data_IF_717566762928
#
_entry.id   IF_717566762928
#
_cell.length_a   1.000
_cell.length_b   1.000
_cell.length_c   1.000
_cell.angle_alpha   90.00
_cell.angle_beta   90.00
_cell.angle_gamma   90.00
#
_symmetry.space_group_name_H-M   'P 1'
#
loop_
_entity.id
_entity.type
_entity.pdbx_description
1 polymer ?
#
# COMPACT_ATOMS: atom_id res chain seq x y z
N UNK A 1 9.29 4.48 20.43
CA UNK A 1 9.21 5.72 19.32
C UNK A 1 7.85 5.52 18.71
N UNK A 2 6.86 6.18 18.84
CA UNK A 2 5.32 6.09 18.41
C UNK A 2 4.91 6.76 17.34
N UNK A 3 5.07 6.20 16.29
CA UNK A 3 4.74 6.46 14.75
C UNK A 3 3.16 6.69 14.67
N UNK A 4 2.81 7.50 14.68
CA UNK A 4 1.46 7.85 14.77
C UNK A 4 1.11 8.29 13.34
N UNK A 5 0.20 7.80 12.22
CA UNK A 5 -0.15 8.65 11.03
C UNK A 5 -0.81 10.20 11.79
N UNK A 6 -0.40 11.05 11.33
CA UNK A 6 -0.56 12.41 11.80
C UNK A 6 -0.83 12.92 10.57
N UNK A 7 -2.51 12.94 9.90
CA UNK A 7 -2.86 13.87 8.77
C UNK A 7 -2.77 15.20 9.97
N UNK A 8 -1.93 15.72 10.41
CA UNK A 8 -1.55 17.15 11.00
C UNK A 8 -1.67 18.41 10.03
N UNK A 9 -2.06 19.47 10.74
CA UNK A 9 -1.43 20.52 10.01
C UNK A 9 0.14 20.79 10.55
N UNK A 10 1.12 21.09 9.90
CA UNK A 10 2.43 21.43 10.32
C UNK A 10 2.15 21.33 11.60
N UNK A 11 3.13 21.13 12.55
CA UNK A 11 3.40 21.49 14.08
C UNK A 11 2.72 22.71 14.34
N UNK A 12 3.87 23.80 13.57
CA UNK A 12 3.81 25.35 13.54
C UNK A 12 2.71 25.89 13.44
N UNK A 13 1.97 25.58 12.38
CA UNK A 13 1.01 25.64 11.88
C UNK A 13 -0.55 25.35 12.80
N UNK A 14 -0.07 24.30 13.75
CA UNK A 14 -1.51 24.33 14.54
C UNK A 14 -1.12 24.50 15.62
N UNK A 15 0.03 25.04 15.78
CA UNK A 15 0.40 26.10 17.57
C UNK A 15 -0.62 27.68 17.17
N UNK A 16 -0.03 28.14 16.19
CA UNK A 16 -0.39 29.37 15.67
C UNK A 16 -1.80 29.07 15.45
N UNK A 17 -2.27 28.44 15.24
CA UNK A 17 -3.73 28.57 15.06
C UNK A 17 -4.77 28.23 16.05
N UNK A 18 -3.88 27.66 17.21
CA UNK A 18 -4.12 27.40 18.74
C UNK A 18 -4.43 28.47 19.51
N UNK A 19 -3.17 29.57 19.21
CA UNK A 19 -2.82 30.39 20.28
C UNK A 19 -3.60 31.59 19.42
N UNK A 20 -3.76 31.63 18.30
CA UNK A 20 -4.81 32.91 18.10
C UNK A 20 -6.13 32.57 18.20
N UNK A 21 -7.14 31.40 18.74
CA UNK A 21 -7.88 30.79 18.63
C UNK A 21 -8.22 31.10 20.22
N UNK A 22 -6.98 30.79 21.34
CA UNK A 22 -7.41 31.20 22.81
C UNK A 22 -7.55 33.01 23.22
N UNK A 23 -6.52 33.69 21.50
CA UNK A 23 -6.45 35.10 21.55
C UNK A 23 -7.78 35.86 21.34
N UNK A 24 -8.59 35.15 20.45
CA UNK A 24 -9.45 35.19 19.92
C UNK A 24 -10.89 35.98 21.04
N UNK A 25 -11.03 35.25 22.37
CA UNK A 25 -11.99 34.98 23.07
C UNK A 25 -13.13 34.12 22.59
N UNK A 26 -13.01 33.15 21.91
CA UNK A 26 -13.84 32.52 21.31
C UNK A 26 -14.86 31.82 22.17
N UNK A 27 -15.94 31.64 22.55
CA UNK A 27 -16.86 30.76 22.93
C UNK A 27 -16.40 29.15 22.85
N UNK A 28 -16.60 28.71 23.56
CA UNK A 28 -16.16 26.77 22.96
C UNK A 28 -16.42 25.74 21.95
N UNK A 29 -18.45 26.67 22.19
CA UNK A 29 -19.16 26.25 20.80
C UNK A 29 -18.57 26.64 19.60
N UNK A 30 -18.21 27.78 19.67
CA UNK A 30 -17.46 28.63 18.24
C UNK A 30 -16.19 28.07 17.70
N UNK A 31 -15.08 27.91 18.84
CA UNK A 31 -14.13 27.10 18.67
C UNK A 31 -13.97 26.11 17.94
N UNK A 32 -15.06 25.07 18.43
CA UNK A 32 -14.83 23.37 17.81
C UNK A 32 -15.42 23.36 16.51
N UNK A 33 -16.65 24.45 16.01
CA UNK A 33 -17.13 24.68 14.90
C UNK A 33 -16.30 24.89 13.86
N UNK A 34 -15.69 26.16 14.24
CA UNK A 34 -14.07 26.60 13.39
C UNK A 34 -13.45 25.32 13.22
N UNK A 35 -12.85 24.88 14.20
CA UNK A 35 -12.38 23.36 13.96
C UNK A 35 -12.66 22.50 13.16
N UNK A 36 -13.97 21.94 13.18
CA UNK A 36 -14.33 20.89 12.26
C UNK A 36 -14.74 22.02 10.71
N UNK A 37 -15.00 22.71 10.83
CA UNK A 37 -15.10 23.56 9.55
C UNK A 37 -13.49 23.49 8.19
N UNK A 38 -12.29 23.66 9.66
CA UNK A 38 -10.89 23.72 8.69
C UNK A 38 -10.79 22.26 8.72
N UNK A 39 -10.91 21.67 9.80
CA UNK A 39 -10.70 19.90 8.74
C UNK A 39 -11.79 19.41 8.15
N UNK A 40 -13.22 19.62 7.40
CA UNK A 40 -13.71 19.30 6.48
C UNK A 40 -13.42 20.42 5.28
N UNK A 41 -13.24 21.15 5.23
CA UNK A 41 -12.81 22.24 4.12
C UNK A 41 -11.90 22.59 3.75
N UNK A 42 -11.01 22.61 4.90
CA UNK A 42 -9.44 22.81 4.19
C UNK A 42 -8.40 21.40 4.15
N UNK A 43 -8.41 21.61 5.72
CA UNK A 43 -7.64 19.88 5.64
C UNK A 43 -8.05 18.39 4.50
N UNK A 44 -9.23 18.14 4.81
CA UNK A 44 -9.99 17.04 3.61
C UNK A 44 -9.11 17.09 1.95
N UNK A 45 -10.01 18.69 1.75
CA UNK A 45 -9.26 19.14 0.12
C UNK A 45 -8.43 19.18 0.21
N UNK A 46 -7.68 20.03 0.60
CA UNK A 46 -6.16 19.57 0.23
C UNK A 46 -5.06 18.41 0.71
N UNK A 47 -5.29 17.70 1.19
CA UNK A 47 -4.98 15.96 1.08
C UNK A 47 -5.82 15.51 0.23
N UNK A 48 -6.71 15.38 -0.67
CA UNK A 48 -7.40 15.06 -2.20
C UNK A 48 -6.33 15.56 -2.74
N UNK A 49 -6.23 17.25 -2.71
CA UNK A 49 -5.50 17.81 -3.86
C UNK A 49 -3.77 16.89 -3.62
N UNK A 50 -3.20 17.10 -2.37
CA UNK A 50 -1.45 16.58 -2.38
C UNK A 50 -1.53 15.47 -3.13
N UNK A 51 -2.53 14.35 -2.77
CA UNK A 51 -2.62 12.96 -3.10
C UNK A 51 -2.67 12.98 -4.23
N UNK A 52 -3.62 13.89 -4.85
CA UNK A 52 -3.62 13.96 -6.59
C UNK A 52 -2.43 14.68 -7.24
N UNK A 53 -1.67 15.05 -6.41
CA UNK A 53 -0.62 15.95 -7.37
C UNK A 53 0.83 15.54 -7.10
N UNK A 54 0.64 14.15 -6.03
CA UNK A 54 1.95 13.46 -5.45
C UNK A 54 3.12 13.94 -4.65
N UNK A 55 2.06 14.73 -3.81
CA UNK A 55 3.03 15.80 -2.96
C UNK A 55 2.48 15.58 -1.15
N UNK A 56 3.30 15.51 -0.51
CA UNK A 56 3.55 15.78 0.75
C UNK A 56 2.58 17.28 1.35
N UNK A 57 2.59 17.52 2.61
CA UNK A 57 2.02 18.02 3.22
C UNK A 57 2.68 19.68 2.65
N UNK A 58 4.04 19.52 2.89
CA UNK A 58 5.24 20.87 2.64
C UNK A 58 4.99 21.16 1.25
N UNK A 59 4.48 20.40 0.30
CA UNK A 59 4.41 20.45 -0.73
C UNK A 59 6.12 19.86 -2.19
N UNK A 60 6.97 19.41 -1.28
CA UNK A 60 7.83 18.00 -1.59
C UNK A 60 7.06 17.14 -2.29
N UNK A 61 7.72 16.51 -3.23
CA UNK A 61 7.07 15.93 -4.16
C UNK A 61 7.01 14.01 -3.03
N UNK A 62 6.33 13.27 -3.39
CA UNK A 62 6.38 11.65 -2.60
C UNK A 62 7.40 10.98 -3.06
N UNK A 63 8.56 10.40 -2.25
CA UNK A 63 9.30 9.34 -2.38
C UNK A 63 9.03 8.23 -3.16
N UNK A 64 9.55 8.21 -4.39
CA UNK A 64 9.20 7.29 -5.41
C UNK A 64 9.08 5.85 -4.56
N UNK A 65 8.13 4.85 -5.26
CA UNK A 65 8.27 3.71 -4.96
C UNK A 65 9.48 2.74 -5.08
N UNK A 66 9.39 1.80 -4.20
CA UNK A 66 10.71 0.64 -4.35
C UNK A 66 10.54 0.03 -5.53
N UNK A 67 9.09 -0.91 -5.84
CA UNK A 67 8.72 -1.24 -6.95
C UNK A 67 7.52 -0.61 -7.75
N UNK A 68 7.29 -0.50 -9.31
CA UNK A 68 6.28 -0.18 -9.86
C UNK A 68 6.02 1.17 -10.04
N UNK A 69 5.02 1.47 -10.88
CA UNK A 69 5.59 3.01 -11.29
C UNK A 69 3.66 3.60 -10.85
N UNK A 70 2.63 3.03 -9.84
CA UNK A 70 1.96 3.74 -10.18
C UNK A 70 1.68 4.38 -9.07
N UNK A 71 0.81 5.61 -8.98
CA UNK A 71 1.13 6.53 -7.53
C UNK A 71 0.37 5.98 -6.37
N UNK A 72 0.94 7.07 -5.71
CA UNK A 72 1.35 6.60 -3.58
C UNK A 72 -0.25 6.97 -3.33
N UNK A 73 -0.96 6.65 -2.58
CA UNK A 73 -2.00 6.77 -2.09
C UNK A 73 -3.63 6.87 -3.01
N UNK A 74 -3.55 6.95 -4.23
CA UNK A 74 -4.90 7.01 -5.11
C UNK A 74 -5.94 6.53 -4.56
N UNK A 75 -7.14 7.13 -4.41
CA UNK A 75 -8.41 6.98 -4.00
C UNK A 75 -8.58 6.99 -2.35
N UNK A 76 -7.20 6.82 -2.02
CA UNK A 76 -7.54 6.27 -0.15
C UNK A 76 -8.24 7.75 0.14
N UNK A 77 -7.91 9.30 -0.31
CA UNK A 77 -8.58 10.57 0.17
C UNK A 77 -10.07 10.15 0.13
N UNK A 78 -10.55 9.91 0.06
CA UNK A 78 -12.05 9.43 -0.48
C UNK A 78 -12.92 8.63 0.46
N UNK A 79 -12.17 8.35 1.60
CA UNK A 79 -12.65 7.28 2.60
C UNK A 79 -12.11 8.76 4.10
N UNK A 80 -11.50 9.71 3.66
CA UNK A 80 -11.21 10.34 4.93
C UNK A 80 -12.89 10.86 5.64
N UNK A 81 -13.13 10.65 7.23
CA UNK A 81 -13.69 10.99 7.64
C UNK A 81 -13.02 12.21 9.32
N UNK A 82 -14.17 13.15 9.61
CA UNK A 82 -13.76 14.03 10.44
C UNK A 82 -15.09 13.34 11.47
N UNK A 83 -14.21 12.98 12.55
CA UNK A 83 -14.56 12.77 14.18
C UNK A 83 -14.72 13.61 15.01
N UNK A 84 -15.65 14.28 15.08
CA UNK A 84 -15.80 15.75 16.23
C UNK A 84 -15.05 15.61 18.00
N UNK A 85 -14.27 15.76 18.62
CA UNK A 85 -13.97 15.76 20.17
C UNK A 85 -14.17 16.79 20.63
N UNK A 86 -15.15 16.89 21.35
CA UNK A 86 -15.23 18.60 22.36
C UNK A 86 -14.64 18.25 23.45
N UNK A 87 -14.53 17.50 24.04
CA UNK A 87 -13.97 17.20 25.45
C UNK A 87 -12.57 17.04 25.70
N UNK A 88 -11.64 17.46 24.47
CA UNK A 88 -10.19 18.28 24.58
C UNK A 88 -10.26 18.89 23.43
N UNK A 89 -11.40 19.53 22.69
CA UNK A 89 -11.38 20.58 22.05
C UNK A 89 -10.53 20.46 20.55
N UNK A 90 -10.55 19.49 20.24
CA UNK A 90 -10.15 18.72 18.89
C UNK A 90 -10.67 18.27 17.93
N UNK A 91 -10.03 17.77 17.24
CA UNK A 91 -10.97 17.19 15.56
C UNK A 91 -10.00 16.16 15.55
N UNK A 92 -10.45 14.76 15.21
CA UNK A 92 -9.79 13.80 14.64
C UNK A 92 -10.26 13.58 13.44
N UNK A 93 -9.19 13.20 12.54
CA UNK A 93 -9.42 12.73 11.01
C UNK A 93 -8.79 11.90 11.14
N UNK A 94 -9.42 10.73 10.53
CA UNK A 94 -9.17 9.13 10.32
C UNK A 94 -9.83 8.71 8.77
N UNK A 95 -9.34 7.64 8.31
CA UNK A 95 -9.25 6.93 7.13
C UNK A 95 -10.62 5.70 7.80
N UNK A 96 -11.31 6.02 7.12
CA UNK A 96 -12.72 5.00 7.79
C UNK A 96 -12.84 4.22 5.96
N UNK A 97 -14.00 2.77 6.91
CA UNK A 97 -13.73 1.93 6.17
C UNK A 97 -12.97 0.67 5.49
N UNK A 98 -13.94 -0.43 5.64
CA UNK A 98 -12.69 -1.89 5.47
C UNK A 98 -12.90 -2.52 3.70
N UNK A 99 -12.58 -0.99 3.23
CA UNK A 99 -13.10 -1.37 1.46
C UNK A 99 -12.29 -1.84 0.62
N UNK A 100 -11.31 -2.39 1.25
CA UNK A 100 -10.06 -2.36 0.57
C UNK A 100 -9.64 -3.94 0.27
N UNK A 101 -10.57 -4.67 -0.96
CA UNK A 101 -10.20 -5.66 -1.17
C UNK A 101 -9.29 -6.26 -2.26
N UNK A 102 -8.12 -6.89 -1.38
CA UNK A 102 -6.70 -7.36 -1.93
C UNK A 102 -7.61 -8.33 -3.68
N UNK A 103 -6.79 -8.16 -4.43
CA UNK A 103 -7.04 -8.82 -5.87
C UNK A 103 -6.79 -9.94 -5.75
N UNK A 104 -5.99 -10.69 -4.85
CA UNK A 104 -6.12 -12.41 -4.22
C UNK A 104 -6.23 -13.00 -3.37
N UNK A 105 -7.47 -12.04 -2.35
CA UNK A 105 -7.72 -12.87 -1.08
C UNK A 105 -9.16 -11.82 -1.11
N UNK A 106 -10.18 -12.46 -0.29
CA UNK A 106 -11.71 -11.99 0.25
C UNK A 106 -11.50 -11.66 1.03
N UNK A 107 -9.84 -11.19 1.68
CA UNK A 107 -10.11 -10.27 3.12
C UNK A 107 -9.92 -9.16 2.55
N UNK A 108 -10.96 -8.47 3.72
CA UNK A 108 -10.96 -6.90 3.38
C UNK A 108 -9.87 -6.34 4.44
N UNK A 109 -9.16 -5.51 4.10
CA UNK A 109 -8.11 -4.67 4.48
C UNK A 109 -8.91 -2.95 5.07
N UNK A 110 -8.17 -2.40 6.43
CA UNK A 110 -8.79 -1.15 6.62
C UNK A 110 -7.91 -0.19 5.64
N UNK A 111 -8.59 0.83 5.11
CA UNK A 111 -7.95 1.54 4.21
C UNK A 111 -7.01 2.37 5.17
N UNK A 112 -7.34 2.44 6.39
CA UNK A 112 -5.97 3.04 7.06
C UNK A 112 -4.47 2.48 7.10
N UNK A 113 -4.55 1.09 7.18
CA UNK A 113 -3.96 -0.10 6.80
C UNK A 113 -3.02 0.12 5.50
N UNK A 114 -3.82 0.29 4.66
CA UNK A 114 -3.67 0.32 2.94
C UNK A 114 -2.61 1.63 3.18
N UNK A 115 -3.52 2.82 3.90
CA UNK A 115 -2.27 3.49 3.89
C UNK A 115 -0.82 3.91 4.45
N UNK A 116 -0.97 3.09 5.45
CA UNK A 116 0.31 3.54 6.28
C UNK A 116 1.35 2.32 4.86
N UNK A 117 0.55 1.12 5.08
CA UNK A 117 1.92 -0.15 4.20
C UNK A 117 1.87 0.92 2.91
N UNK A 118 1.45 2.28 2.49
CA UNK A 118 2.25 2.98 0.95
C UNK A 118 2.72 4.08 1.68
N UNK A 119 2.49 4.23 2.42
CA UNK A 119 3.49 5.79 2.62
C UNK A 119 4.77 4.99 3.54
N UNK A 120 4.84 4.24 4.02
CA UNK A 120 6.03 3.71 5.70
C UNK A 120 6.89 2.79 4.66
N UNK A 121 5.96 1.93 4.23
CA UNK A 121 6.06 0.42 4.17
C UNK A 121 6.14 -0.39 4.86
N UNK A 122 6.12 -1.58 4.57
CA UNK A 122 6.31 -2.62 5.58
C UNK A 122 7.07 -3.93 5.19
N UNK A 123 7.51 -4.55 5.70
CA UNK A 123 8.19 -6.32 5.75
C UNK A 123 6.91 -7.21 6.20
N UNK A 124 6.32 -8.27 5.30
CA UNK A 124 5.92 -9.34 5.93
C UNK A 124 6.56 -10.64 5.92
N UNK A 125 6.16 -11.27 6.55
CA UNK A 125 7.25 -12.82 6.29
C UNK A 125 5.77 -13.68 6.07
N UNK A 126 6.26 -13.85 4.99
CA UNK A 126 4.67 -15.09 4.64
C UNK A 126 5.61 -16.34 4.28
N UNK A 127 4.77 -17.55 4.86
CA UNK A 127 4.53 -19.08 4.77
C UNK A 127 4.32 -20.03 3.70
N UNK A 128 5.27 -20.37 3.52
CA UNK A 128 4.70 -21.19 1.85
C UNK A 128 2.81 -21.88 1.62
N UNK A 129 2.42 -22.12 2.81
CA UNK A 129 0.93 -22.61 2.92
C UNK A 129 0.32 -21.68 3.19
N UNK A 130 0.35 -20.29 3.48
CA UNK A 130 -0.27 -18.85 2.97
C UNK A 130 -0.34 -18.72 1.73
N UNK A 131 0.56 -18.98 0.73
CA UNK A 131 0.62 -18.44 -0.77
C UNK A 131 -0.04 -19.43 -1.71
N UNK A 132 -0.72 -20.33 -0.65
CA UNK A 132 -1.89 -22.07 -1.39
C UNK A 132 -2.90 -20.71 -2.47
N UNK A 133 -2.22 -19.85 -2.90
CA UNK A 133 -3.67 -19.07 -3.26
C UNK A 133 -5.07 -19.85 -4.34
N UNK A 134 -5.57 -19.94 -5.58
CA UNK A 134 -6.37 -20.10 -6.32
C UNK A 134 -5.33 -19.93 -7.47
N UNK A 135 -4.89 -19.02 -7.63
CA UNK A 135 -3.90 -18.41 -8.66
C UNK A 135 -3.02 -19.22 -8.72
N UNK A 136 -2.47 -19.40 -7.79
CA UNK A 136 -0.68 -20.52 -7.41
C UNK A 136 -1.73 -21.93 -7.61
N UNK A 137 -2.88 -22.06 -7.52
CA UNK A 137 -2.95 -23.65 -7.69
C UNK A 137 -3.41 -23.69 -9.43
N UNK A 138 -3.64 -22.94 -10.19
CA UNK A 138 -4.14 -22.94 -11.54
C UNK A 138 -2.46 -22.45 -12.29
N UNK A 139 -1.55 -21.94 -11.46
CA UNK A 139 -0.31 -21.53 -11.91
C UNK A 139 0.56 -23.30 -12.29
N UNK A 140 0.22 -23.86 -10.94
CA UNK A 140 0.23 -25.36 -10.62
C UNK A 140 0.35 -26.24 -11.96
N UNK A 141 -1.12 -25.74 -12.55
CA UNK A 141 -1.92 -27.04 -13.85
C UNK A 141 -1.23 -26.59 -14.58
N UNK A 142 -0.99 -24.97 -15.01
CA UNK A 142 -0.39 -24.24 -16.28
C UNK A 142 0.81 -25.14 -16.99
N UNK A 143 1.29 -25.32 -18.03
CA UNK A 143 2.33 -25.11 -18.80
C UNK A 143 3.19 -24.53 -18.62
N UNK A 144 4.95 -24.30 -18.11
CA UNK A 144 5.61 -22.97 -18.17
C UNK A 144 5.33 -22.49 -18.98
N UNK A 145 6.04 -21.28 -19.14
CA UNK A 145 5.42 -20.11 -20.35
C UNK A 145 6.63 -20.10 -20.85
N UNK A 146 6.68 -19.71 -22.42
CA UNK A 146 7.86 -19.64 -23.26
C UNK A 146 8.97 -18.76 -22.54
N UNK A 147 8.69 -17.51 -21.79
CA UNK A 147 9.13 -16.84 -21.21
C UNK A 147 9.88 -16.86 -19.79
N UNK A 148 9.40 -18.16 -19.18
CA UNK A 148 10.31 -18.56 -18.09
C UNK A 148 10.73 -19.69 -18.64
N UNK A 149 10.79 -20.52 -19.48
CA UNK A 149 11.54 -21.60 -20.11
C UNK A 149 13.65 -20.80 -20.60
N UNK A 150 13.17 -19.83 -21.70
CA UNK A 150 13.75 -19.58 -22.25
C UNK A 150 14.74 -18.62 -20.85
N UNK A 151 14.31 -17.95 -19.48
CA UNK A 151 14.98 -17.62 -18.72
C UNK A 151 15.60 -19.10 -17.97
N UNK A 152 14.83 -19.77 -17.50
CA UNK A 152 15.51 -20.75 -17.14
C UNK A 152 16.98 -21.46 -17.61
N UNK A 153 16.92 -21.66 -19.10
CA UNK A 153 17.54 -21.61 -19.70
C UNK A 153 19.13 -21.10 -20.04
N UNK A 154 18.74 -19.51 -19.45
CA UNK A 154 19.70 -18.52 -19.38
C UNK A 154 20.15 -18.63 -18.01
N UNK A 155 19.62 -18.99 -16.86
CA UNK A 155 20.38 -18.57 -15.48
C UNK A 155 20.86 -20.09 -15.78
N UNK A 156 21.36 -21.53 -16.39
CA UNK A 156 21.81 -22.31 -16.57
C UNK A 156 21.26 -23.75 -15.37
N UNK A 157 19.81 -23.53 -15.52
CA UNK A 157 18.37 -24.53 -15.51
C UNK A 157 19.07 -26.12 -16.44
N UNK A 158 19.29 -26.87 -15.65
CA UNK A 158 19.47 -28.43 -16.04
C UNK A 158 18.82 -29.19 -15.29
N UNK A 159 18.84 -30.56 -16.39
CA UNK A 159 17.70 -31.82 -16.32
C UNK A 159 18.61 -32.87 -15.60
N UNK A 160 18.05 -34.26 -15.54
CA UNK A 160 18.59 -35.50 -15.27
C UNK A 160 19.45 -35.72 -16.82
N UNK A 161 20.09 -36.83 -17.24
CA UNK A 161 20.96 -37.34 -18.70
C UNK A 161 20.43 -38.33 -18.62
N UNK A 162 20.42 -39.00 -19.67
CA UNK A 162 20.67 -40.74 -20.27
C UNK A 162 21.20 -41.39 -19.13
N UNK A 163 22.45 -40.93 -19.10
CA UNK A 163 23.20 -41.78 -18.39
C UNK A 163 23.29 -40.90 -16.52
N UNK A 164 23.13 -42.21 -15.90
CA UNK A 164 23.15 -41.68 -14.29
C UNK A 164 24.24 -40.98 -13.81
N UNK A 165 24.00 -40.00 -13.47
CA UNK A 165 25.27 -38.87 -12.75
C UNK A 165 25.24 -37.56 -14.03
N UNK A 166 24.99 -37.62 -15.28
CA UNK A 166 25.19 -36.56 -15.88
C UNK A 166 23.79 -35.49 -15.80
N UNK A 167 23.84 -34.79 -15.83
CA UNK A 167 23.15 -33.28 -16.49
C UNK A 167 23.07 -32.67 -17.51
N UNK A 168 22.34 -32.75 -18.46
CA UNK A 168 22.03 -31.72 -19.67
C UNK A 168 21.11 -30.48 -19.31
N UNK A 169 21.51 -29.73 -20.69
CA UNK A 169 20.70 -28.27 -20.61
C UNK A 169 19.36 -28.90 -21.21
N UNK A 170 18.02 -28.52 -21.03
CA UNK A 170 16.80 -29.18 -22.16
C UNK A 170 17.01 -28.13 -23.10
N UNK A 171 15.68 -28.54 -23.82
CA UNK A 171 15.72 -27.52 -24.96
C UNK A 171 14.71 -26.55 -24.57
N UNK A 172 14.00 -25.44 -24.80
CA UNK A 172 13.21 -24.62 -24.61
C UNK A 172 11.35 -25.32 -24.62
N UNK A 173 11.30 -26.14 -25.24
CA UNK A 173 10.03 -26.65 -25.35
C UNK A 173 9.85 -27.82 -24.36
N UNK A 174 10.94 -28.59 -23.94
CA UNK A 174 11.02 -29.46 -23.10
C UNK A 174 11.00 -29.12 -21.41
N UNK A 175 11.39 -27.61 -21.56
CA UNK A 175 10.85 -27.26 -19.90
C UNK A 175 9.75 -26.60 -19.74
N UNK A 176 8.88 -26.11 -21.52
CA UNK A 176 7.77 -26.02 -21.15
C UNK A 176 6.88 -26.85 -20.56
N UNK A 177 6.78 -28.46 -21.53
CA UNK A 177 6.01 -29.47 -20.98
C UNK A 177 6.50 -30.04 -19.86
N UNK A 178 7.83 -30.06 -19.39
CA UNK A 178 8.16 -31.05 -17.93
C UNK A 178 8.00 -30.06 -17.02
N UNK A 179 8.10 -28.46 -16.91
CA UNK A 179 7.79 -27.65 -15.68
C UNK A 179 6.14 -27.25 -15.50
N UNK A 180 5.63 -27.17 -14.29
CA UNK A 180 4.16 -26.40 -14.80
C UNK A 180 4.75 -25.06 -14.26
N UNK A 181 3.93 -24.01 -14.76
CA UNK A 181 3.85 -22.51 -14.42
C UNK A 181 4.40 -22.00 -13.16
N UNK A 182 3.68 -23.01 -12.21
CA UNK A 182 4.03 -22.29 -10.89
C UNK A 182 5.84 -22.82 -10.79
N UNK A 183 5.85 -24.09 -10.80
CA UNK A 183 6.88 -24.69 -10.24
C UNK A 183 8.13 -23.67 -11.05
N UNK A 184 7.99 -23.65 -12.24
CA UNK A 184 9.14 -22.73 -13.31
C UNK A 184 9.45 -21.03 -12.68
N UNK A 185 8.22 -20.50 -12.09
CA UNK A 185 8.40 -19.49 -10.80
C UNK A 185 9.15 -19.75 -9.65
N UNK A 186 9.86 -20.61 -8.83
CA UNK A 186 10.32 -20.61 -7.73
C UNK A 186 11.70 -21.44 -8.28
N UNK A 187 11.92 -21.68 -8.82
CA UNK A 187 13.18 -22.17 -9.47
C UNK A 187 14.30 -20.96 -10.09
#
# INVERSE_FOLDING_TARGET
MDISLHGELNKTQFKQMRDMMAAGELPPAKRQRLLLRIAKLGVIPAAKRHVREQKNADGSSFAKRRYGKKPLLKGIPKFLKVHDMPSVASVRIYASGKSYRQPYSHKEISVGAVGYIQSHGVTFTVNASQLKTDAMQKANKEPCTRRQAIKLRKLGYTVRGKKAGTRRKPSTAEIQTSLQKGQAGVI
#
